data_IF_404307428519
#
_entry.id   IF_404307428519
#
_cell.length_a   1.000
_cell.length_b   1.000
_cell.length_c   1.000
_cell.angle_alpha   90.00
_cell.angle_beta   90.00
_cell.angle_gamma   90.00
#
_symmetry.space_group_name_H-M   'P 1'
#
loop_
_entity.id
_entity.type
_entity.pdbx_description
1 polymer ?
#
# COMPACT_ATOMS: atom_id res chain seq x y z
N UNK A 1 15.91 -24.65 -30.40
CA UNK A 1 15.10 -23.54 -30.24
C UNK A 1 15.78 -23.17 -28.75
N UNK A 2 16.10 -21.38 -28.99
CA UNK A 2 16.80 -20.62 -27.81
C UNK A 2 15.10 -20.05 -27.01
N UNK A 3 16.01 -20.57 -25.71
CA UNK A 3 15.10 -20.08 -24.59
C UNK A 3 15.35 -18.87 -24.16
N UNK A 4 14.66 -17.85 -23.97
CA UNK A 4 14.57 -16.64 -23.33
C UNK A 4 14.35 -16.88 -22.04
N UNK A 5 14.96 -16.33 -20.83
CA UNK A 5 14.82 -15.70 -19.65
C UNK A 5 14.12 -14.03 -19.58
N UNK A 6 13.42 -13.89 -18.90
CA UNK A 6 12.33 -13.03 -18.32
C UNK A 6 12.92 -12.43 -17.00
N UNK A 7 13.43 -11.57 -16.55
CA UNK A 7 13.57 -10.78 -15.29
C UNK A 7 12.45 -10.01 -14.83
N UNK A 8 11.80 -9.64 -13.74
CA UNK A 8 11.29 -8.78 -13.45
C UNK A 8 11.83 -8.29 -12.55
N UNK A 9 11.86 -6.95 -12.01
CA UNK A 9 12.44 -6.25 -10.98
C UNK A 9 11.91 -5.15 -10.77
N UNK A 10 11.40 -5.25 -9.83
CA UNK A 10 10.59 -4.51 -9.39
C UNK A 10 11.45 -3.24 -7.98
N UNK A 11 11.18 -1.80 -8.09
CA UNK A 11 12.01 -0.80 -7.38
C UNK A 11 10.91 -0.29 -6.71
N UNK A 12 11.01 -0.39 -4.78
CA UNK A 12 9.57 0.70 -4.32
C UNK A 12 10.54 1.70 -3.88
N UNK A 13 10.28 2.63 -3.74
CA UNK A 13 11.21 3.95 -3.46
C UNK A 13 10.26 4.90 -3.17
N UNK A 14 10.15 5.80 -2.12
CA UNK A 14 9.54 6.81 -1.12
C UNK A 14 10.52 7.64 -0.84
N UNK A 15 10.77 9.12 -0.81
CA UNK A 15 11.50 10.01 0.05
C UNK A 15 11.17 9.89 1.32
N UNK A 16 11.65 10.78 2.29
CA UNK A 16 11.20 10.39 3.67
C UNK A 16 10.67 12.01 4.34
N UNK A 17 9.63 11.00 4.43
CA UNK A 17 8.07 11.88 4.66
C UNK A 17 7.81 12.40 6.13
N UNK A 18 8.46 11.57 7.10
CA UNK A 18 8.16 11.42 8.52
C UNK A 18 8.37 13.12 8.85
N UNK A 19 6.94 13.66 9.20
CA UNK A 19 7.13 15.32 9.70
C UNK A 19 6.49 14.77 11.44
N UNK A 20 7.40 16.05 12.16
CA UNK A 20 6.99 15.83 13.82
C UNK A 20 5.56 15.73 14.00
N UNK A 21 4.82 16.88 13.46
CA UNK A 21 3.30 16.83 13.62
C UNK A 21 2.64 15.64 12.41
N UNK A 22 1.45 15.31 12.53
CA UNK A 22 0.41 14.49 11.66
C UNK A 22 0.26 15.18 10.58
N UNK A 23 -0.21 14.70 9.02
CA UNK A 23 -0.85 15.50 8.31
C UNK A 23 -0.45 15.80 7.38
N UNK A 24 0.30 16.22 7.26
CA UNK A 24 1.60 16.41 5.86
C UNK A 24 0.77 16.40 4.63
N UNK A 25 1.49 16.55 3.47
CA UNK A 25 0.66 16.18 2.37
C UNK A 25 1.38 14.54 1.82
N UNK A 26 2.88 14.83 2.01
CA UNK A 26 3.80 13.93 1.68
C UNK A 26 3.95 12.73 2.60
N UNK A 27 3.20 12.53 3.59
CA UNK A 27 3.26 11.54 4.52
C UNK A 27 1.60 11.11 3.80
N UNK A 28 0.37 11.94 3.70
CA UNK A 28 -0.66 10.86 2.82
C UNK A 28 -0.47 10.77 1.41
N UNK A 29 0.82 10.68 1.03
CA UNK A 29 1.08 10.03 0.13
C UNK A 29 1.59 9.11 0.52
N UNK A 30 2.39 8.98 1.54
CA UNK A 30 2.89 7.73 1.80
C UNK A 30 1.61 6.66 2.49
N UNK A 31 0.70 7.10 3.40
CA UNK A 31 -0.17 6.28 3.12
C UNK A 31 -1.10 5.95 2.01
N UNK A 32 -1.05 6.60 1.40
CA UNK A 32 -1.99 6.35 0.09
C UNK A 32 -1.18 5.29 -0.58
N UNK A 33 0.11 5.10 -0.95
CA UNK A 33 1.28 4.21 -1.56
C UNK A 33 1.27 2.78 -0.69
N UNK A 34 0.80 2.84 0.62
CA UNK A 34 0.59 2.05 1.23
C UNK A 34 -0.31 1.27 1.01
N UNK A 35 -1.96 1.74 1.06
CA UNK A 35 -3.20 1.45 1.01
C UNK A 35 -3.12 0.94 -0.58
N UNK A 36 -2.71 1.46 -1.48
CA UNK A 36 -3.45 1.16 -2.44
C UNK A 36 -2.17 0.58 -3.34
N UNK A 37 -0.91 0.46 -3.09
CA UNK A 37 0.33 -0.47 -4.33
C UNK A 37 0.49 -1.47 -3.07
N UNK A 38 1.21 -0.79 -2.08
CA UNK A 38 2.04 -2.15 -1.20
C UNK A 38 1.24 -3.48 -0.58
N UNK A 39 0.29 -3.00 0.35
CA UNK A 39 -0.22 -3.89 0.83
C UNK A 39 -0.85 -4.45 0.03
N UNK A 40 -2.01 -3.93 -1.40
CA UNK A 40 -1.86 -5.30 -2.43
C UNK A 40 -1.35 -6.09 -3.16
N UNK A 41 -0.37 -5.25 -3.49
CA UNK A 41 0.99 -5.84 -3.99
C UNK A 41 1.47 -7.38 -2.82
N UNK A 42 1.55 -7.07 -2.03
CA UNK A 42 2.35 -7.95 -0.98
C UNK A 42 0.73 -8.60 -0.79
N UNK A 43 -0.25 -8.93 -0.77
CA UNK A 43 -1.31 -9.84 -0.48
C UNK A 43 -1.36 -10.50 -2.50
N UNK A 44 -1.25 -9.52 -3.34
CA UNK A 44 -1.13 -10.89 -4.59
C UNK A 44 0.17 -11.57 -4.53
N UNK A 45 0.94 -11.15 -4.07
CA UNK A 45 2.12 -12.17 -3.94
C UNK A 45 2.08 -12.76 -3.17
N UNK A 46 1.08 -13.18 -1.95
CA UNK A 46 0.97 -14.15 -0.62
C UNK A 46 0.41 -14.96 -1.51
N UNK A 47 -0.89 -14.69 -2.33
CA UNK A 47 -2.32 -15.52 -2.35
C UNK A 47 -1.15 -16.38 -3.91
N UNK A 48 -0.38 -16.02 -4.84
CA UNK A 48 0.60 -16.46 -5.75
C UNK A 48 1.46 -17.17 -5.46
N UNK A 49 2.26 -17.12 -4.17
CA UNK A 49 2.78 -18.10 -3.99
C UNK A 49 2.44 -18.66 -3.26
N UNK A 50 1.41 -19.27 -2.35
CA UNK A 50 0.23 -20.51 -2.72
C UNK A 50 0.40 -21.46 -3.67
N UNK A 51 0.54 -21.53 -4.51
CA UNK A 51 0.76 -22.18 -6.30
C UNK A 51 1.93 -22.59 -6.45
N UNK A 52 2.65 -23.54 -6.03
CA UNK A 52 4.00 -24.44 -5.57
C UNK A 52 4.86 -24.25 -7.19
N UNK A 53 3.72 -24.61 -8.08
CA UNK A 53 3.93 -24.75 -9.65
C UNK A 53 4.06 -23.33 -10.51
N UNK A 54 3.60 -22.38 -10.16
CA UNK A 54 3.47 -21.41 -10.60
C UNK A 54 3.77 -19.93 -9.74
N UNK A 55 4.29 -20.10 -8.63
CA UNK A 55 4.69 -19.07 -7.62
C UNK A 55 5.26 -18.04 -8.43
N UNK A 56 5.13 -16.55 -8.88
CA UNK A 56 5.95 -15.78 -9.65
C UNK A 56 7.24 -15.50 -9.17
N UNK A 57 8.40 -15.44 -9.61
CA UNK A 57 9.82 -15.19 -9.30
C UNK A 57 10.01 -13.71 -9.56
N UNK A 58 10.00 -12.60 -8.71
CA UNK A 58 9.96 -11.47 -8.56
C UNK A 58 11.41 -11.01 -7.47
N UNK A 59 11.66 -10.38 -8.25
CA UNK A 59 12.55 -9.25 -7.46
C UNK A 59 12.51 -7.64 -7.08
N UNK A 60 11.96 -7.22 -5.94
CA UNK A 60 11.38 -6.63 -5.08
C UNK A 60 13.19 -5.59 -4.65
N UNK A 61 13.39 -4.54 -5.12
CA UNK A 61 14.03 -3.38 -4.00
C UNK A 61 13.84 -2.62 -3.27
N UNK A 62 13.76 -2.85 -2.38
CA UNK A 62 13.11 -1.21 -0.89
C UNK A 62 14.37 -0.73 -1.01
N UNK A 63 13.98 0.85 -1.13
CA UNK A 63 14.95 2.11 -0.21
C UNK A 63 15.35 1.80 1.07
N UNK A 64 16.31 2.30 1.53
CA UNK A 64 17.05 2.60 2.80
C UNK A 64 15.69 3.45 3.92
N UNK A 65 15.54 4.51 3.05
CA UNK A 65 14.59 5.60 3.47
C UNK A 65 12.76 4.86 3.77
N UNK A 66 12.64 4.18 2.46
CA UNK A 66 11.44 3.45 2.49
C UNK A 66 11.22 2.26 3.72
N UNK A 67 12.26 1.55 4.23
CA UNK A 67 12.53 1.01 5.24
C UNK A 67 11.98 1.20 6.51
N UNK A 68 12.65 2.51 6.49
CA UNK A 68 12.86 3.50 7.86
C UNK A 68 11.28 4.30 7.93
N UNK A 69 10.87 4.29 7.52
CA UNK A 69 9.09 4.95 7.15
C UNK A 69 8.48 3.57 7.55
N UNK A 70 8.61 2.10 6.58
CA UNK A 70 7.84 0.83 6.69
C UNK A 70 8.20 0.70 8.78
N UNK A 71 9.55 1.09 9.03
CA UNK A 71 9.39 0.70 10.51
C UNK A 71 9.12 1.38 12.08
N UNK A 72 8.69 2.68 11.20
CA UNK A 72 8.30 3.74 12.22
C UNK A 72 6.90 3.41 12.39
N UNK A 73 7.36 3.29 14.21
CA UNK A 73 5.75 3.08 14.77
C UNK A 73 4.92 3.89 14.90
N UNK A 74 4.97 5.48 15.11
CA UNK A 74 4.67 6.82 14.85
C UNK A 74 4.18 6.40 13.29
N UNK A 75 4.44 6.43 12.50
CA UNK A 75 4.11 6.29 11.21
C UNK A 75 2.64 4.94 10.93
N UNK A 76 2.95 4.06 11.58
CA UNK A 76 1.83 3.39 11.81
C UNK A 76 0.66 2.99 12.40
N UNK A 77 1.02 3.99 13.70
CA UNK A 77 0.03 4.19 14.28
C UNK A 77 -1.04 5.52 13.84
N UNK A 78 -0.24 6.42 13.09
CA UNK A 78 -0.58 7.32 11.87
C UNK A 78 -1.44 6.84 11.03
N UNK A 79 -1.36 5.95 10.50
CA UNK A 79 -1.69 5.02 8.96
C UNK A 79 -3.00 4.67 9.89
N UNK A 80 -3.09 3.61 10.92
CA UNK A 80 -4.21 3.28 10.93
C UNK A 80 -5.36 4.47 11.60
N UNK A 81 -5.05 5.53 12.12
CA UNK A 81 -6.06 6.56 12.43
C UNK A 81 -6.48 6.86 10.77
N UNK A 82 -5.35 6.87 10.06
CA UNK A 82 -5.70 7.25 8.28
C UNK A 82 -6.69 6.82 7.78
N UNK A 83 -6.39 5.33 7.96
CA UNK A 83 -7.25 4.57 7.08
C UNK A 83 -8.94 3.86 7.80
N UNK A 84 -8.51 4.60 9.10
CA UNK A 84 -10.43 4.47 10.14
C UNK A 84 -10.86 5.96 9.56
N UNK A 85 -10.32 7.11 9.56
CA UNK A 85 -11.02 8.22 8.94
C UNK A 85 -11.26 7.67 7.48
N UNK A 86 -10.92 7.22 7.10
CA UNK A 86 -11.43 7.49 5.67
C UNK A 86 -12.23 5.92 5.49
N UNK A 87 -12.39 5.10 6.42
CA UNK A 87 -13.51 4.06 6.22
C UNK A 87 -14.65 4.80 6.87
N UNK A 88 -14.82 5.57 7.78
CA UNK A 88 -16.06 6.35 7.95
C UNK A 88 -16.69 7.17 7.46
N UNK A 89 -15.60 8.04 6.30
CA UNK A 89 -16.22 8.64 5.12
C UNK A 89 -16.89 7.52 3.79
N UNK A 90 -16.26 6.95 3.47
CA UNK A 90 -16.80 5.66 2.87
C UNK A 90 -18.19 5.13 3.06
N UNK A 91 -18.05 4.77 4.31
CA UNK A 91 -19.39 4.13 5.15
C UNK A 91 -20.91 5.26 5.32
N UNK A 92 -20.21 6.47 5.02
CA UNK A 92 -20.82 7.59 5.32
C UNK A 92 -21.79 8.12 3.86
N UNK A 93 -20.74 8.19 2.49
CA UNK A 93 -20.91 8.05 1.56
C UNK A 93 -21.72 6.85 1.04
N UNK A 94 -21.36 6.18 0.90
CA UNK A 94 -22.63 4.64 1.08
C UNK A 94 -24.10 4.35 0.79
N UNK A 95 -23.91 5.12 2.43
CA UNK A 95 -25.42 5.10 3.18
C UNK A 95 -26.27 6.44 2.63
N UNK A 96 -25.41 7.54 2.35
CA UNK A 96 -26.37 8.70 1.63
C UNK A 96 -26.33 8.19 0.09
N UNK A 97 -26.10 7.60 -0.57
CA UNK A 97 -26.16 7.14 -1.37
C UNK A 97 -27.49 5.97 -1.69
N UNK A 98 -27.42 4.99 -0.90
CA UNK A 98 -28.72 4.58 -0.45
C UNK A 98 -29.90 5.07 -0.27
N UNK A 99 -29.55 6.08 0.64
CA UNK A 99 -30.75 6.90 0.64
C UNK A 99 -31.27 7.62 -0.64
N UNK A 100 -30.49 8.30 -1.12
CA UNK A 100 -30.41 8.86 -2.35
C UNK A 100 -31.54 8.29 -3.71
N UNK A 101 -30.91 6.67 -3.45
CA UNK A 101 -31.55 5.91 -4.53
C UNK A 101 -33.00 5.54 -3.79
N UNK A 102 -33.43 5.43 -2.57
CA UNK A 102 -34.70 5.40 -1.97
C UNK A 102 -35.64 6.25 -2.56
N UNK A 103 -35.60 7.76 -2.48
CA UNK A 103 -35.97 8.66 -2.95
C UNK A 103 -35.90 9.26 -4.05
#
# INVERSE_FOLDING_TARGET
MTKGNLAIVLHAHLPYVRAEEPGSLEEDWFFQALAECYLPLLETLENASRSKDQAPKITIGLSPTLLSLLGDEVLKHRFEEWVTIRLDVLNTLETDCIKAVQH
#
